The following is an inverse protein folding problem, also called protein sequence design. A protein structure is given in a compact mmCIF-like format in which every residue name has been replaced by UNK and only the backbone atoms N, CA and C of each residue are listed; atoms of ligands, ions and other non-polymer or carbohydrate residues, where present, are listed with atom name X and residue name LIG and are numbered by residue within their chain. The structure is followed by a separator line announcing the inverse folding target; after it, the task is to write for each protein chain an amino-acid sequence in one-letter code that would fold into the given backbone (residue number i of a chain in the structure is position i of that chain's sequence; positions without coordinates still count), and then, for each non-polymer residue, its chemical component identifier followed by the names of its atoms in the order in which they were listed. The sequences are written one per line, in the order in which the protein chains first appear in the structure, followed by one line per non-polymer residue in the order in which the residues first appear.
data_IF_221396598109
#
_entry.id   IF_221396598109
#
_cell.length_a   1.000
_cell.length_b   1.000
_cell.length_c   1.000
_cell.angle_alpha   90.00
_cell.angle_beta   90.00
_cell.angle_gamma   90.00
#
_symmetry.space_group_name_H-M   'P 1'
#
loop_
_entity.id
_entity.type
_entity.pdbx_description
1 polymer ?
#
# COMPACT_ATOMS: atom_id res chain seq x y z
N UNK A 1 -0.67 12.26 3.48
CA UNK A 1 0.05 11.91 4.51
C UNK A 1 -0.23 10.28 4.94
N UNK A 2 0.90 9.54 5.71
CA UNK A 2 0.70 8.07 5.83
C UNK A 2 -0.66 8.07 6.76
N UNK A 3 -2.01 7.24 6.52
CA UNK A 3 -2.62 7.38 7.79
C UNK A 3 -2.22 6.51 8.90
N UNK A 4 -2.83 6.42 10.15
CA UNK A 4 -2.38 5.82 11.58
C UNK A 4 -2.34 4.51 11.07
N UNK A 5 -3.79 4.15 10.60
CA UNK A 5 -3.92 2.23 10.72
C UNK A 5 -2.87 1.66 9.90
N UNK A 6 -2.46 2.45 8.65
CA UNK A 6 -1.54 1.95 7.69
C UNK A 6 -0.27 1.68 8.54
N UNK A 7 0.43 2.81 9.16
CA UNK A 7 1.59 2.23 10.07
C UNK A 7 1.78 1.61 11.16
N UNK A 8 0.65 1.01 11.64
CA UNK A 8 -0.22 0.03 12.37
C UNK A 8 0.23 -1.09 11.74
N UNK A 9 -0.47 -1.55 10.69
CA UNK A 9 -0.59 -2.66 9.78
C UNK A 9 1.23 -2.83 9.86
N UNK A 10 1.97 -1.73 9.18
CA UNK A 10 3.19 -2.15 8.27
C UNK A 10 3.81 -2.94 9.88
N UNK A 11 3.83 -1.77 10.96
CA UNK A 11 4.79 -2.38 12.23
C UNK A 11 4.37 -4.10 11.97
N UNK A 12 2.72 -4.17 12.56
CA UNK A 12 2.30 -5.10 12.76
C UNK A 12 3.31 -6.24 12.13
N UNK A 13 2.86 -6.19 10.08
CA UNK A 13 3.70 -6.94 9.79
C UNK A 13 5.24 -7.23 9.76
N UNK A 14 6.32 -6.17 10.11
CA UNK A 14 7.67 -6.28 11.20
C UNK A 14 7.41 -6.82 11.93
N UNK A 15 6.75 -6.29 12.91
CA UNK A 15 7.15 -7.53 14.18
C UNK A 15 6.44 -9.15 14.14
N UNK A 16 5.76 -9.43 13.06
CA UNK A 16 5.88 -10.62 13.00
C UNK A 16 4.25 -11.15 13.74
N UNK A 17 3.47 -9.65 14.36
CA UNK A 17 2.12 -9.85 14.36
C UNK A 17 1.01 -10.50 13.38
N UNK A 18 1.17 -9.78 12.05
CA UNK A 18 0.79 -10.59 11.12
C UNK A 18 1.75 -11.58 10.10
N UNK A 19 1.15 -12.99 10.44
CA UNK A 19 2.26 -13.39 9.38
C UNK A 19 1.55 -14.48 8.61
N UNK A 20 2.04 -15.51 7.67
CA UNK A 20 1.87 -16.06 6.45
C UNK A 20 1.51 -15.55 5.93
N UNK A 21 1.50 -16.13 4.39
CA UNK A 21 1.30 -15.39 3.42
C UNK A 21 0.47 -14.71 2.71
N UNK A 22 -1.13 -15.71 2.98
CA UNK A 22 -2.06 -14.74 2.83
C UNK A 22 -2.51 -13.66 3.61
N UNK A 23 -2.24 -13.99 4.76
CA UNK A 23 -2.68 -12.93 5.82
C UNK A 23 -1.90 -11.75 5.52
N UNK A 24 -0.22 -11.82 4.90
CA UNK A 24 0.49 -10.65 4.49
C UNK A 24 -0.31 -9.69 3.36
N UNK A 25 -0.50 -10.66 2.45
CA UNK A 25 -0.98 -10.25 1.17
C UNK A 25 -2.50 -9.61 1.53
N UNK A 26 -3.59 -9.65 2.63
CA UNK A 26 -4.64 -8.93 2.62
C UNK A 26 -4.17 -7.87 3.44
N UNK A 27 -3.38 -7.66 4.61
CA UNK A 27 -3.23 -6.99 5.27
C UNK A 27 -2.36 -5.95 4.70
N UNK A 28 -1.59 -6.30 3.34
CA UNK A 28 -1.09 -5.29 2.22
C UNK A 28 -2.08 -4.84 1.74
N UNK A 29 -3.18 -5.34 0.90
CA UNK A 29 -4.59 -4.86 0.43
C UNK A 29 -5.04 -3.93 1.21
N UNK A 30 -5.34 -4.12 2.61
CA UNK A 30 -5.97 -3.75 3.64
C UNK A 30 -5.78 -2.35 3.68
N UNK A 31 -4.26 -2.23 4.24
CA UNK A 31 -3.53 -0.81 4.22
C UNK A 31 -2.86 -0.19 2.88
N UNK A 32 -2.87 -0.71 1.48
CA UNK A 32 -3.31 0.45 0.83
C UNK A 32 -4.60 0.91 0.49
N UNK A 33 -5.47 0.35 0.40
CA UNK A 33 -7.02 0.99 0.64
C UNK A 33 -7.66 1.53 1.46
N UNK A 34 -7.32 1.16 2.93
CA UNK A 34 -6.86 2.62 3.75
C UNK A 34 -6.41 4.14 3.48
N UNK A 35 -5.40 3.57 2.67
CA UNK A 35 -4.31 5.05 1.96
C UNK A 35 -5.38 5.59 1.20
N UNK A 36 -6.01 5.13 0.54
CA UNK A 36 -6.75 5.74 -0.68
C UNK A 36 -8.44 6.14 -0.74
N UNK A 37 -8.92 5.73 0.54
CA UNK A 37 -9.78 6.21 1.16
C UNK A 37 -10.38 7.27 2.25
N UNK A 38 -8.40 7.39 3.13
CA UNK A 38 -8.40 8.39 3.89
C UNK A 38 -7.43 9.56 2.72
N UNK A 39 -7.35 9.23 1.50
CA UNK A 39 -6.47 10.30 0.71
C UNK A 39 -7.55 11.96 1.16
N UNK A 40 -6.78 12.98 0.53
CA UNK A 40 -6.83 14.50 0.43
C UNK A 40 -6.59 14.65 -1.03
N UNK A 41 -6.24 13.78 -2.21
CA UNK A 41 -5.62 14.12 -2.96
C UNK A 41 -6.44 14.41 -3.99
N UNK A 42 -6.31 15.35 -4.60
CA UNK A 42 -7.38 16.48 -5.77
C UNK A 42 -7.07 15.74 -7.22
N UNK A 43 -6.45 15.05 -7.48
CA UNK A 43 -5.67 14.40 -8.42
C UNK A 43 -5.38 13.25 -8.30
N UNK A 44 -5.37 11.68 -9.57
CA UNK A 44 -4.84 10.97 -9.60
C UNK A 44 -3.05 10.85 -9.52
N UNK A 45 -2.02 11.79 -10.18
CA UNK A 45 -0.61 11.90 -9.48
C UNK A 45 -0.96 11.66 -8.32
N UNK A 46 -1.34 12.38 -7.57
CA UNK A 46 -1.28 12.70 -5.40
C UNK A 46 -1.74 11.86 -5.21
N UNK A 47 -2.75 11.21 -5.27
CA UNK A 47 -3.04 9.62 -5.42
C UNK A 47 -2.27 8.85 -5.58
N UNK A 48 -1.69 8.84 -6.36
CA UNK A 48 -0.37 7.68 -7.12
C UNK A 48 0.45 8.30 -5.89
N UNK A 49 1.12 9.33 -5.80
CA UNK A 49 2.69 9.39 -4.95
C UNK A 49 2.13 9.06 -3.79
N UNK A 50 1.09 9.38 -3.09
CA UNK A 50 0.48 8.58 -1.79
C UNK A 50 0.74 7.53 -1.94
N UNK A 51 0.08 6.26 -2.64
CA UNK A 51 -0.21 5.14 -2.75
C UNK A 51 1.54 4.24 -2.44
N UNK A 52 2.66 5.10 -3.85
CA UNK A 52 3.71 5.03 -3.66
C UNK A 52 4.58 5.12 -2.44
N UNK A 53 4.52 6.18 -1.48
CA UNK A 53 4.39 6.28 -0.36
C UNK A 53 4.50 4.84 0.62
N UNK A 54 2.93 4.86 0.63
CA UNK A 54 3.04 3.46 1.63
C UNK A 54 3.16 2.16 0.63
N UNK A 55 3.23 1.56 -0.27
CA UNK A 55 4.34 0.71 -1.20
C UNK A 55 5.44 0.67 -0.41
N UNK A 56 5.91 1.50 -0.66
CA UNK A 56 7.62 2.04 -0.04
C UNK A 56 7.73 1.26 1.49
N UNK A 57 6.62 2.35 2.46
CA UNK A 57 6.91 1.44 3.44
C UNK A 57 6.37 0.10 3.73
N UNK A 58 5.46 -0.58 2.89
CA UNK A 58 5.17 -2.22 3.48
C UNK A 58 6.34 -2.47 2.74
N UNK A 59 7.14 -2.53 1.75
CA UNK A 59 7.89 -3.45 1.19
C UNK A 59 9.34 -3.26 2.09
N UNK A 60 9.40 -2.16 2.84
CA UNK A 60 10.48 -2.16 4.56
C UNK A 60 10.11 -2.66 5.07
N UNK A 61 9.10 -3.21 5.67
CA UNK A 61 8.55 -4.14 7.08
C UNK A 61 9.64 -5.41 6.89
N UNK A 62 9.18 -6.87 5.91
CA UNK A 62 9.96 -7.36 5.61
C UNK A 62 9.76 -8.42 4.23
N UNK A 63 10.85 -7.81 3.61
CA UNK A 63 11.15 -7.98 2.21
C UNK A 63 11.62 -9.66 1.47
N UNK A 64 11.78 -10.39 2.74
CA UNK A 64 11.78 -11.73 2.46
C UNK A 64 10.32 -12.70 2.49
N UNK A 65 9.20 -11.93 2.67
CA UNK A 65 7.60 -11.88 2.51
C UNK A 65 7.75 -12.06 1.49
N UNK A 66 7.66 -13.24 0.77
CA UNK A 66 7.37 -12.89 -1.02
C UNK A 66 5.51 -12.53 -1.23
N UNK A 67 5.01 -12.60 -0.45
CA UNK A 67 3.55 -12.47 -0.45
C UNK A 67 3.23 -11.18 -0.38
N UNK A 68 4.61 -10.06 0.46
CA UNK A 68 4.24 -8.64 0.51
C UNK A 68 4.61 -7.91 -1.26
N UNK A 69 5.63 -8.05 -1.66
CA UNK A 69 6.00 -7.34 -2.82
C UNK A 69 4.91 -8.19 -3.74
N UNK A 70 4.46 -9.29 -3.96
CA UNK A 70 3.54 -9.65 -5.14
C UNK A 70 2.32 -9.13 -4.86
N UNK A 71 1.65 -8.73 -3.89
CA UNK A 71 0.44 -8.18 -3.50
C UNK A 71 0.65 -6.62 -3.70
N UNK A 72 1.46 -5.93 -3.64
CA UNK A 72 1.55 -4.92 -3.71
C UNK A 72 1.48 -4.64 -5.00
N UNK A 73 2.41 -5.44 -5.91
CA UNK A 73 2.99 -5.27 -7.12
C UNK A 73 1.59 -5.72 -7.97
N UNK A 74 0.53 -6.62 -7.87
CA UNK A 74 -0.72 -6.80 -7.97
C UNK A 74 -1.93 -5.53 -7.98
N UNK A 75 -1.58 -5.04 -6.65
CA UNK A 75 -2.30 -3.87 -6.74
C UNK A 75 -2.39 -2.88 -7.42
N UNK A 76 -1.10 -2.49 -7.50
CA UNK A 76 -0.53 -1.18 -7.85
C UNK A 76 -0.14 -1.22 -9.85
N UNK A 77 -0.61 -2.66 -10.25
CA UNK A 77 -0.19 -3.09 -11.62
C UNK A 77 -0.93 -2.11 -12.47
N UNK A 78 -2.08 -1.91 -12.13
CA UNK A 78 -2.69 -0.87 -13.50
C UNK A 78 -2.85 0.23 -13.19
N UNK A 79 -2.27 0.91 -11.99
CA UNK A 79 -1.89 2.37 -11.89
C UNK A 79 -1.46 3.26 -12.46
N UNK A 80 -2.11 3.94 -13.16
CA UNK A 80 -1.09 5.20 -13.68
C UNK A 80 -1.50 6.78 -13.53
N UNK A 81 -0.35 7.41 -13.09
CA UNK A 81 -0.31 8.75 -12.97
C UNK A 81 -1.53 9.89 -14.28
N UNK A 82 -1.28 9.42 -15.56
CA UNK A 82 -2.15 9.73 -16.77
C UNK A 82 -3.71 9.53 -16.73
N UNK A 83 -4.20 9.14 -15.93
CA UNK A 83 -5.41 9.00 -15.79
C UNK A 83 -6.67 10.14 -15.84
N UNK A 84 -6.29 11.00 -15.48
CA UNK A 84 -6.89 12.38 -15.20
C UNK A 84 -6.54 13.52 -16.38
N UNK A 85 -5.97 13.20 -17.52
CA UNK A 85 -5.51 13.88 -18.48
C UNK A 85 -7.06 14.13 -19.52
N UNK A 86 -7.88 13.25 -19.02
CA UNK A 86 -9.64 13.95 -20.09
C UNK A 86 -10.50 14.53 -19.03
N UNK A 87 -10.59 15.57 -19.16
CA UNK A 87 -11.48 16.93 -18.92
C UNK A 87 -10.90 18.50 -19.13
#
# INVERSE_FOLDING_TARGET
MIHSKVKQIANDIKVMKIRGAGKIARATAEALKIQAENSHAKNSKNLFTEIKAVSKLLLGTRPTAVSLPNAVRYITSDLSPDSDSDK
#
